data_IF_271083755809
#
_entry.id   IF_271083755809
#
_cell.length_a   1.000
_cell.length_b   1.000
_cell.length_c   1.000
_cell.angle_alpha   90.00
_cell.angle_beta   90.00
_cell.angle_gamma   90.00
#
_symmetry.space_group_name_H-M   'P 1'
#
loop_
_entity.id
_entity.type
_entity.pdbx_description
1 polymer ?
#
# COMPACT_ATOMS: atom_id res chain seq x y z
N UNK A 1 -24.69 11.48 -16.57
CA UNK A 1 -24.16 9.86 -15.70
C UNK A 1 -23.13 10.46 -14.36
N UNK A 2 -23.68 9.78 -13.21
CA UNK A 2 -23.09 10.13 -11.97
C UNK A 2 -23.11 8.75 -11.03
N UNK A 3 -22.38 8.04 -12.15
CA UNK A 3 -22.01 6.61 -11.61
C UNK A 3 -20.94 6.83 -10.38
N UNK A 4 -20.97 6.96 -9.25
CA UNK A 4 -19.66 6.45 -8.33
C UNK A 4 -19.20 5.65 -8.79
N UNK A 5 -18.20 5.58 -9.66
CA UNK A 5 -17.19 4.25 -10.08
C UNK A 5 -17.15 3.30 -9.14
N UNK A 6 -17.57 2.04 -9.85
CA UNK A 6 -17.64 0.83 -8.73
C UNK A 6 -16.23 0.53 -8.53
N UNK A 7 -15.94 1.02 -7.11
CA UNK A 7 -14.18 0.94 -6.69
C UNK A 7 -14.05 -0.12 -7.29
N UNK A 8 -13.02 -0.77 -7.78
CA UNK A 8 -12.78 -1.80 -7.93
C UNK A 8 -11.99 -2.61 -6.81
N UNK A 9 -12.18 -4.01 -6.86
CA UNK A 9 -12.08 -4.32 -5.53
C UNK A 9 -11.46 -5.80 -5.65
N UNK A 10 -10.63 -6.15 -4.87
CA UNK A 10 -10.18 -7.58 -4.49
C UNK A 10 -11.08 -8.04 -4.04
N UNK A 11 -10.72 -9.77 -4.47
CA UNK A 11 -11.30 -10.95 -3.20
C UNK A 11 -11.91 -10.63 -1.84
N UNK A 12 -10.84 -9.75 -1.20
CA UNK A 12 -10.92 -9.54 0.22
C UNK A 12 -11.80 -8.07 0.18
N UNK A 13 -12.51 -7.76 -0.85
CA UNK A 13 -12.76 -6.56 -0.79
C UNK A 13 -12.49 -5.35 -0.75
N UNK A 14 -10.97 -5.33 -0.56
CA UNK A 14 -10.15 -4.37 -0.76
C UNK A 14 -9.72 -3.41 -2.00
N UNK A 15 -10.06 -2.05 -2.07
CA UNK A 15 -9.65 -1.38 -3.70
C UNK A 15 -7.97 -1.70 -3.21
N UNK A 16 -7.86 -0.35 -4.63
CA UNK A 16 -6.46 -0.92 -5.29
C UNK A 16 -5.66 0.53 -4.58
N UNK A 17 -6.29 1.28 -3.61
CA UNK A 17 -5.24 2.32 -2.52
C UNK A 17 -5.58 1.42 -1.50
N UNK A 18 -5.62 0.25 -1.65
CA UNK A 18 -5.14 -0.59 -0.04
C UNK A 18 -4.02 -1.28 -0.47
N UNK A 19 -2.80 -0.91 -1.40
CA UNK A 19 -1.90 -1.59 -1.78
C UNK A 19 -0.70 -0.48 -2.36
N UNK A 20 0.25 -1.05 -2.09
CA UNK A 20 2.04 -0.62 -2.22
C UNK A 20 1.80 -0.40 -3.80
N UNK A 21 1.33 -1.66 -4.66
CA UNK A 21 1.66 -2.34 -5.98
C UNK A 21 0.45 -2.71 -6.35
N UNK A 22 0.20 -2.10 -7.23
CA UNK A 22 -1.01 -2.27 -8.28
C UNK A 22 -0.44 -2.80 -9.53
N UNK A 23 -0.43 -4.12 -9.65
CA UNK A 23 0.24 -5.10 -11.17
C UNK A 23 -0.80 -4.83 -12.16
N UNK A 24 -1.38 -6.01 -12.63
CA UNK A 24 -2.49 -5.85 -13.80
C UNK A 24 -3.98 -5.70 -12.73
N UNK A 25 -4.79 -4.52 -13.38
CA UNK A 25 -5.61 -4.05 -13.50
C UNK A 25 -7.01 -5.04 -13.02
N UNK A 26 -6.85 -5.94 -14.23
CA UNK A 26 -7.81 -6.84 -14.49
C UNK A 26 -7.98 -8.15 -13.67
N UNK A 27 -6.33 -8.64 -13.20
CA UNK A 27 -6.33 -9.23 -12.18
C UNK A 27 -5.70 -9.02 -10.76
N UNK A 28 -6.85 -9.15 -10.02
CA UNK A 28 -6.53 -8.32 -8.09
C UNK A 28 -5.92 -8.86 -7.67
N UNK A 29 -5.29 -10.35 -7.97
CA UNK A 29 -4.14 -11.17 -7.45
C UNK A 29 -2.75 -10.72 -7.85
N UNK A 30 -2.66 -10.24 -8.11
CA UNK A 30 -1.40 -9.40 -8.65
C UNK A 30 -0.80 -8.13 -8.00
N UNK A 31 -1.79 -7.40 -7.29
CA UNK A 31 -2.04 -6.76 -6.19
C UNK A 31 -1.40 -6.96 -4.75
N UNK A 32 0.04 -6.20 -4.44
CA UNK A 32 0.77 -6.65 -3.76
C UNK A 32 0.72 -5.62 -2.53
N UNK A 33 1.58 -5.81 -1.23
CA UNK A 33 1.49 -5.17 0.12
C UNK A 33 0.43 -4.57 0.68
N UNK A 34 -0.65 -4.99 0.65
CA UNK A 34 -1.61 -4.65 1.21
C UNK A 34 -1.47 -3.35 2.96
N UNK A 35 -2.02 -2.47 3.05
CA UNK A 35 -1.53 -1.73 4.32
C UNK A 35 -2.80 -0.81 5.07
N UNK A 36 -3.67 -0.67 4.20
CA UNK A 36 -4.93 -0.15 4.82
C UNK A 36 -5.87 -1.37 4.97
N UNK A 37 -6.74 -1.04 6.26
CA UNK A 37 -8.20 -1.86 6.34
C UNK A 37 -8.97 -1.36 6.02
N UNK A 38 -10.44 -2.55 6.05
CA UNK A 38 -11.45 -2.09 5.04
C UNK A 38 -12.56 -1.11 4.87
N UNK A 39 -12.03 -0.27 6.51
CA UNK A 39 -12.01 1.03 6.62
C UNK A 39 -11.82 1.94 5.44
N UNK A 40 -11.14 1.62 4.89
CA UNK A 40 -10.61 2.59 3.66
C UNK A 40 -11.40 2.93 2.69
N UNK A 41 -13.01 2.11 2.48
CA UNK A 41 -13.68 1.66 2.06
C UNK A 41 -14.40 3.31 2.14
N UNK A 42 -14.83 3.60 3.40
CA UNK A 42 -14.99 5.13 4.29
C UNK A 42 -14.49 5.86 3.93
N UNK A 43 -13.19 5.94 3.94
CA UNK A 43 -12.04 7.06 3.59
C UNK A 43 -12.36 7.69 2.01
N UNK A 44 -12.76 6.64 0.69
CA UNK A 44 -12.91 6.82 -0.59
C UNK A 44 -14.16 7.16 -0.68
N UNK A 45 -14.77 6.96 0.64
CA UNK A 45 -16.97 7.89 0.58
C UNK A 45 -16.98 9.17 1.03
N UNK A 46 -15.22 9.80 1.37
CA UNK A 46 -15.37 10.84 1.95
C UNK A 46 -16.07 10.74 3.58
N UNK A 47 -15.75 9.89 4.05
CA UNK A 47 -16.67 9.54 5.56
C UNK A 47 -15.39 9.30 6.84
N UNK A 48 -14.22 9.21 6.09
CA UNK A 48 -12.79 9.09 7.35
C UNK A 48 -11.91 9.50 6.43
N UNK A 49 -10.76 10.06 6.83
CA UNK A 49 -9.36 10.16 6.31
C UNK A 49 -8.68 8.69 6.05
N UNK A 50 -8.33 9.36 5.20
CA UNK A 50 -7.73 7.87 4.46
C UNK A 50 -5.90 7.40 5.05
N UNK A 51 -5.59 8.22 6.09
CA UNK A 51 -4.44 8.12 6.80
C UNK A 51 -4.92 7.48 7.89
N UNK A 52 -6.58 7.78 8.08
CA UNK A 52 -6.28 6.84 9.66
C UNK A 52 -7.05 5.57 9.16
N UNK A 53 -6.71 4.98 7.85
CA UNK A 53 -7.10 4.04 7.81
C UNK A 53 -6.21 2.91 7.26
N UNK A 54 -4.55 3.74 7.28
CA UNK A 54 -3.26 2.84 7.77
C UNK A 54 -3.50 1.51 8.61
N UNK A 55 -3.43 0.27 8.28
CA UNK A 55 -3.18 -0.82 9.48
C UNK A 55 -1.17 -0.46 9.51
N UNK A 56 -1.31 -0.11 10.71
CA UNK A 56 0.85 0.05 11.12
C UNK A 56 1.22 -1.72 11.10
N UNK A 57 0.19 -2.46 11.37
CA UNK A 57 1.48 -4.17 11.30
C UNK A 57 1.48 -4.23 10.10
N UNK A 58 0.17 -4.15 9.08
CA UNK A 58 0.55 -4.40 7.88
C UNK A 58 1.46 -3.79 6.70
N UNK A 59 1.47 -2.14 6.96
CA UNK A 59 2.45 -1.41 6.80
C UNK A 59 3.79 -1.81 7.15
N UNK A 60 4.22 -2.20 8.10
CA UNK A 60 5.38 -2.53 8.55
C UNK A 60 6.03 -3.94 8.02
N UNK A 61 4.92 -4.99 8.00
CA UNK A 61 4.81 -5.98 6.90
C UNK A 61 5.73 -5.41 5.76
N UNK A 62 4.39 -4.65 5.28
CA UNK A 62 4.94 -4.24 3.92
C UNK A 62 6.24 -3.63 3.34
N UNK A 63 6.94 -2.51 4.08
CA UNK A 63 8.14 -2.16 4.18
C UNK A 63 9.37 -3.32 4.57
N UNK A 64 8.71 -4.01 5.19
CA UNK A 64 10.09 -5.32 5.17
C UNK A 64 10.35 -6.13 4.28
N UNK A 65 8.82 -6.58 3.43
CA UNK A 65 8.81 -6.92 2.36
C UNK A 65 9.59 -6.34 0.87
N UNK A 66 10.08 -5.13 0.83
CA UNK A 66 10.71 -4.02 0.24
C UNK A 66 11.99 -4.14 -0.09
N UNK A 67 12.50 -4.57 1.70
CA UNK A 67 13.61 -4.89 2.26
C UNK A 67 14.73 -5.66 1.56
N UNK A 68 15.74 -5.27 0.57
CA UNK A 68 16.64 -6.36 0.22
C UNK A 68 17.95 -7.45 1.17
N UNK A 69 17.48 -7.08 2.86
CA UNK A 69 18.49 -6.98 3.35
C UNK A 69 18.67 -8.41 4.32
N UNK A 70 17.53 -8.99 4.35
CA UNK A 70 16.78 -9.75 5.39
C UNK A 70 16.92 -11.56 4.94
N UNK A 71 18.02 -12.45 4.95
CA UNK A 71 18.45 -13.50 5.59
C UNK A 71 16.71 -14.49 5.10
N UNK A 72 16.50 -14.65 4.70
CA UNK A 72 15.12 -15.93 4.40
C UNK A 72 14.33 -15.36 3.45
N UNK A 73 13.39 -13.74 3.03
CA UNK A 73 12.69 -13.24 2.82
C UNK A 73 12.45 -13.20 1.41
N UNK A 74 11.85 -13.86 0.41
CA UNK A 74 11.42 -13.74 -0.87
C UNK A 74 10.87 -12.26 -0.91
N UNK A 75 12.31 -11.28 -1.97
CA UNK A 75 11.75 -10.22 -2.61
C UNK A 75 10.36 -10.31 -2.73
N UNK A 76 9.19 -8.75 -2.69
CA UNK A 76 8.28 -9.32 -3.87
C UNK A 76 8.81 -8.99 -4.81
N UNK A 77 8.01 -9.53 -5.78
CA UNK A 77 7.77 -9.72 -7.28
C UNK A 77 7.66 -8.43 -8.13
N UNK A 78 8.42 -7.47 -8.04
CA UNK A 78 7.81 -6.50 -8.72
C UNK A 78 9.23 -6.10 -9.74
N UNK A 79 8.58 -4.96 -10.50
CA UNK A 79 9.89 -4.54 -11.25
C UNK A 79 10.55 -3.32 -10.36
N UNK A 80 11.61 -3.01 -10.71
CA UNK A 80 12.55 -1.85 -10.03
C UNK A 80 11.68 -0.51 -9.81
N UNK A 81 10.46 -0.36 -10.82
CA UNK A 81 10.33 1.36 -11.22
C UNK A 81 8.82 0.99 -10.00
N UNK A 82 8.48 -0.16 -9.93
CA UNK A 82 7.00 -0.46 -9.07
C UNK A 82 7.52 -0.40 -7.55
N UNK A 83 8.89 -1.17 -7.13
CA UNK A 83 9.54 -0.95 -5.64
C UNK A 83 9.35 0.50 -5.37
N UNK A 84 10.17 1.35 -6.93
CA UNK A 84 10.33 2.59 -5.95
C UNK A 84 9.30 3.81 -5.56
N UNK A 85 7.93 3.25 -6.45
CA UNK A 85 6.69 4.36 -6.15
C UNK A 85 6.01 2.92 -4.81
N UNK A 86 6.00 2.07 -4.84
CA UNK A 86 6.23 1.74 -3.47
C UNK A 86 6.44 2.32 -2.08
N UNK A 87 7.52 2.27 -2.53
CA UNK A 87 8.62 2.66 -1.30
C UNK A 87 8.36 4.22 -0.79
N UNK A 88 7.85 4.91 -2.12
CA UNK A 88 7.63 6.61 -2.22
C UNK A 88 6.28 6.72 -1.42
N UNK A 89 4.96 6.30 -1.99
CA UNK A 89 4.09 5.79 -1.31
C UNK A 89 3.98 5.46 0.09
N UNK A 90 4.66 4.33 0.32
CA UNK A 90 4.75 4.28 1.84
C UNK A 90 5.46 5.44 2.54
N UNK A 91 6.36 5.33 2.32
CA UNK A 91 7.12 6.96 3.10
C UNK A 91 6.32 7.72 3.59
N UNK A 92 5.28 8.57 2.46
CA UNK A 92 4.34 9.41 2.18
C UNK A 92 3.50 9.39 3.18
N UNK A 93 2.98 7.93 3.70
CA UNK A 93 2.03 7.73 4.79
C UNK A 93 2.60 7.86 5.99
N UNK A 94 4.52 7.37 6.29
CA UNK A 94 5.00 7.55 7.50
C UNK A 94 4.75 9.75 7.99
N UNK A 95 5.67 10.06 7.01
CA UNK A 95 5.33 11.58 7.01
C UNK A 95 4.23 12.27 7.53
N UNK A 96 2.81 11.64 6.83
CA UNK A 96 2.01 12.09 6.97
C UNK A 96 1.70 12.10 8.50
N UNK A 97 1.75 10.85 9.13
CA UNK A 97 1.44 10.51 10.29
C UNK A 97 2.55 10.96 11.63
N UNK A 98 3.47 11.95 11.15
CA UNK A 98 4.52 12.39 11.99
C UNK A 98 5.08 11.47 12.53
N UNK A 99 5.65 9.80 11.85
CA UNK A 99 6.39 9.00 12.73
C UNK A 99 7.19 9.07 11.88
N UNK A 100 8.86 8.51 12.32
CA UNK A 100 9.46 8.35 12.10
C UNK A 100 9.83 7.30 11.20
N UNK A 101 10.56 7.47 10.03
CA UNK A 101 10.51 7.05 8.54
C UNK A 101 11.99 6.14 8.41
N UNK A 102 11.18 4.50 8.67
CA UNK A 102 12.36 3.77 8.42
C UNK A 102 13.69 3.40 7.64
N UNK A 103 14.69 3.48 7.61
CA UNK A 103 15.96 3.13 7.09
C UNK A 103 15.17 2.56 5.63
N UNK A 104 14.85 1.55 5.35
CA UNK A 104 14.68 0.99 4.84
C UNK A 104 14.00 2.06 3.12
N UNK A 105 12.72 2.77 4.17
CA UNK A 105 12.29 3.80 3.08
C UNK A 105 13.07 4.85 3.13
N UNK A 106 14.18 5.52 3.60
CA UNK A 106 14.86 6.69 3.65
C UNK A 106 15.87 6.61 2.81
N UNK A 107 16.68 5.52 2.51
CA UNK A 107 17.45 5.25 1.65
C UNK A 107 17.05 4.58 0.21
N UNK A 108 15.25 4.61 -0.12
CA UNK A 108 15.18 4.61 -1.11
C UNK A 108 13.93 5.69 -1.68
N UNK A 109 13.74 6.45 -0.89
CA UNK A 109 12.33 7.31 -0.62
C UNK A 109 13.18 8.90 -1.28
#
# INVERSE_FOLDING_TARGET
>A
MTVKEALTRNKDGLPKEAFAIIGDVEDHNTWKLPHHRKSILRALRGKLDIEKTVDWDLMSAAVTALSLGAYRSRRVEASPEEILEAVKHLANHYRKAAKSLPDILAALA
#
